data_IF_605817761251
#
_entry.id   IF_605817761251
#
_cell.length_a   1.000
_cell.length_b   1.000
_cell.length_c   1.000
_cell.angle_alpha   90.00
_cell.angle_beta   90.00
_cell.angle_gamma   90.00
#
_symmetry.space_group_name_H-M   'P 1'
#
loop_
_entity.id
_entity.type
_entity.pdbx_description
1 polymer ?
#
# COMPACT_ATOMS: atom_id res chain seq x y z
N UNK A 1 -37.98 8.03 66.01
CA UNK A 1 -37.00 8.60 65.56
C UNK A 1 -35.63 7.64 65.29
N UNK A 2 -34.74 7.91 63.89
CA UNK A 2 -34.72 8.50 62.54
C UNK A 2 -34.49 7.59 61.65
N UNK A 3 -35.23 7.81 60.77
CA UNK A 3 -34.44 8.68 59.24
C UNK A 3 -33.72 7.65 58.18
N UNK A 4 -34.68 7.36 57.46
CA UNK A 4 -34.23 6.52 56.00
C UNK A 4 -33.27 7.50 55.20
N UNK A 5 -32.49 7.17 54.58
CA UNK A 5 -31.47 7.88 53.56
C UNK A 5 -31.21 7.06 52.13
N UNK A 6 -31.71 7.48 51.49
CA UNK A 6 -31.88 6.52 49.68
C UNK A 6 -31.16 7.98 48.58
N UNK A 7 -30.66 7.06 47.78
CA UNK A 7 -29.83 8.91 47.28
C UNK A 7 -28.52 7.83 45.92
N UNK A 8 -29.60 8.39 44.83
CA UNK A 8 -29.41 7.64 43.69
C UNK A 8 -27.43 8.46 43.18
N UNK A 9 -26.86 8.11 42.36
CA UNK A 9 -25.48 8.47 41.85
C UNK A 9 -26.00 9.71 40.83
N UNK A 10 -24.71 11.14 41.15
CA UNK A 10 -25.31 12.19 40.67
C UNK A 10 -24.28 12.40 38.97
N UNK A 11 -24.78 12.93 38.14
CA UNK A 11 -24.05 12.54 37.12
C UNK A 11 -22.96 13.95 36.66
N UNK A 12 -22.03 13.90 35.66
CA UNK A 12 -21.53 14.94 35.20
C UNK A 12 -21.57 15.17 33.83
N UNK A 13 -22.15 16.27 33.23
CA UNK A 13 -22.01 16.35 31.57
C UNK A 13 -20.52 16.41 31.44
N UNK A 14 -19.95 16.21 30.30
CA UNK A 14 -19.09 16.92 29.50
C UNK A 14 -19.79 17.96 28.27
N UNK A 15 -18.79 18.98 28.27
CA UNK A 15 -18.69 19.93 27.38
C UNK A 15 -18.75 19.37 25.60
N UNK A 16 -19.44 20.12 24.99
CA UNK A 16 -19.25 19.73 23.12
C UNK A 16 -19.47 21.24 22.80
N UNK A 17 -18.41 21.22 21.98
CA UNK A 17 -18.41 22.24 20.67
C UNK A 17 -17.07 22.29 20.38
N UNK A 18 -16.93 22.38 18.81
CA UNK A 18 -17.39 22.70 17.78
C UNK A 18 -17.59 21.94 16.61
N UNK A 19 -17.94 21.62 15.81
CA UNK A 19 -17.68 21.67 14.20
C UNK A 19 -16.60 20.57 13.61
N UNK A 20 -17.23 19.85 12.47
CA UNK A 20 -17.18 19.43 11.45
C UNK A 20 -18.29 18.31 10.92
N UNK A 21 -19.28 19.04 10.06
CA UNK A 21 -19.81 17.90 9.08
C UNK A 21 -20.37 18.48 7.68
N UNK A 22 -20.68 17.93 6.75
CA UNK A 22 -21.23 17.50 5.90
C UNK A 22 -20.76 16.43 4.93
N UNK A 23 -21.13 15.21 4.73
CA UNK A 23 -21.26 14.27 3.39
C UNK A 23 -22.81 13.84 3.82
N UNK A 24 -23.38 14.52 2.69
CA UNK A 24 -24.87 14.07 2.29
C UNK A 24 -24.63 13.61 0.90
N UNK A 25 -25.01 12.53 0.38
CA UNK A 25 -25.37 11.90 -0.98
C UNK A 25 -27.48 12.18 -1.11
N UNK A 26 -26.91 13.12 -2.26
CA UNK A 26 -28.85 12.85 -2.89
C UNK A 26 -29.53 12.95 -4.34
N UNK A 27 -30.68 12.11 -4.54
CA UNK A 27 -30.64 11.57 -5.69
C UNK A 27 -32.07 11.95 -6.22
N UNK A 28 -32.06 12.09 -7.49
CA UNK A 28 -33.16 12.48 -8.37
C UNK A 28 -34.57 13.05 -7.65
N UNK A 29 -35.28 13.97 -9.46
CA UNK A 29 -36.54 14.17 -9.45
C UNK A 29 -36.91 15.43 -9.49
N UNK A 30 -37.09 15.56 -10.94
CA UNK A 30 -38.21 16.35 -11.95
C UNK A 30 -38.93 17.73 -11.47
N UNK A 31 -39.67 18.15 -12.64
CA UNK A 31 -40.74 19.09 -12.97
C UNK A 31 -40.85 20.16 -12.43
N UNK A 32 -40.34 21.34 -13.27
CA UNK A 32 -40.84 23.00 -14.13
C UNK A 32 -42.25 23.12 -13.71
N UNK A 33 -41.53 24.70 -13.85
CA UNK A 33 -42.81 26.15 -14.22
C UNK A 33 -42.03 26.99 -13.97
N UNK A 34 -42.01 28.68 -14.41
CA UNK A 34 -42.77 28.79 -15.97
C UNK A 34 -42.51 30.41 -16.29
N UNK A 35 -41.63 30.73 -17.05
CA UNK A 35 -41.75 32.36 -18.01
C UNK A 35 -42.01 33.52 -17.13
N UNK A 36 -41.18 34.71 -17.56
CA UNK A 36 -40.85 35.34 -19.09
C UNK A 36 -39.93 36.67 -18.73
N UNK A 37 -39.11 36.55 -20.18
CA UNK A 37 -38.68 38.02 -20.62
C UNK A 37 -38.01 38.61 -19.65
N UNK A 38 -36.22 39.10 -20.17
CA UNK A 38 -35.92 39.02 -22.02
C UNK A 38 -34.47 39.60 -21.80
N UNK A 39 -33.98 38.84 -23.55
CA UNK A 39 -33.33 39.58 -24.06
C UNK A 39 -31.49 39.96 -23.88
N UNK A 40 -30.57 39.36 -24.39
CA UNK A 40 -29.66 39.98 -24.90
C UNK A 40 -28.88 38.47 -25.43
N UNK A 41 -28.65 38.69 -26.55
CA UNK A 41 -27.76 37.82 -27.02
C UNK A 41 -26.20 38.14 -27.95
N UNK A 42 -25.29 37.43 -26.55
CA UNK A 42 -23.96 37.08 -26.82
C UNK A 42 -23.39 35.57 -27.67
N UNK A 43 -23.44 35.98 -28.39
CA UNK A 43 -22.86 35.18 -29.67
C UNK A 43 -21.71 33.90 -28.46
N UNK A 44 -21.81 32.56 -28.61
CA UNK A 44 -20.99 31.24 -28.69
C UNK A 44 -19.98 31.51 -29.66
N UNK A 45 -18.34 31.54 -29.40
CA UNK A 45 -17.12 31.65 -30.15
C UNK A 45 -16.55 30.27 -29.49
N UNK A 46 -16.59 29.22 -29.59
CA UNK A 46 -15.81 28.23 -29.48
C UNK A 46 -14.14 28.55 -30.23
N UNK A 47 -13.01 29.10 -29.02
CA UNK A 47 -11.58 29.22 -29.89
C UNK A 47 -11.09 28.00 -28.45
N UNK A 48 -10.98 27.09 -29.20
CA UNK A 48 -10.09 26.07 -28.68
C UNK A 48 -8.51 25.88 -29.34
N UNK A 49 -7.94 27.44 -28.58
CA UNK A 49 -6.50 27.89 -29.11
C UNK A 49 -6.02 28.75 -27.75
N UNK A 50 -4.51 28.47 -27.41
CA UNK A 50 -4.05 28.78 -26.75
C UNK A 50 -3.85 28.91 -24.66
N UNK A 51 -4.20 27.39 -24.38
CA UNK A 51 -4.06 27.22 -22.98
C UNK A 51 -2.18 26.94 -23.13
N UNK A 52 -1.79 25.96 -24.09
CA UNK A 52 -0.17 26.13 -23.86
C UNK A 52 0.87 27.20 -23.46
N UNK A 53 0.21 28.28 -24.66
CA UNK A 53 1.33 29.42 -24.56
C UNK A 53 1.02 29.94 -23.54
N UNK A 54 -0.14 30.25 -22.57
CA UNK A 54 -0.35 30.67 -21.33
C UNK A 54 0.62 30.44 -19.96
N UNK A 55 0.59 28.77 -19.80
CA UNK A 55 1.46 28.24 -18.90
C UNK A 55 3.00 28.46 -19.03
N UNK A 56 3.39 29.08 -20.34
CA UNK A 56 4.61 29.02 -20.74
C UNK A 56 5.00 30.50 -20.20
N UNK A 57 3.93 31.58 -20.12
CA UNK A 57 4.95 32.54 -19.84
C UNK A 57 4.54 32.99 -18.19
N UNK A 58 3.87 32.25 -17.32
CA UNK A 58 3.84 31.98 -15.83
C UNK A 58 5.05 31.27 -15.07
N UNK A 59 4.79 29.83 -15.92
CA UNK A 59 6.17 29.02 -16.18
C UNK A 59 7.27 28.95 -17.07
N UNK A 60 8.48 29.90 -16.99
CA UNK A 60 8.84 30.45 -17.98
C UNK A 60 9.52 29.54 -19.27
N UNK A 61 9.19 29.27 -20.53
CA UNK A 61 8.96 28.48 -21.07
C UNK A 61 9.73 27.22 -21.52
N UNK A 62 10.13 25.97 -22.22
CA UNK A 62 10.96 24.96 -22.20
C UNK A 62 12.52 25.18 -22.36
N UNK A 63 13.14 24.73 -21.62
CA UNK A 63 14.68 24.82 -21.44
C UNK A 63 15.52 25.13 -23.07
N UNK A 64 15.40 26.22 -23.52
CA UNK A 64 16.25 26.52 -24.69
C UNK A 64 17.74 27.25 -24.14
N UNK A 65 18.65 26.50 -24.95
CA UNK A 65 20.17 27.22 -24.75
C UNK A 65 19.77 28.50 -23.45
N UNK A 66 20.26 27.67 -22.19
CA UNK A 66 20.98 27.91 -21.03
C UNK A 66 21.19 27.66 -20.02
N UNK A 67 21.38 26.92 -19.45
CA UNK A 67 21.66 26.76 -17.62
C UNK A 67 22.23 28.07 -17.26
N UNK A 68 23.16 28.71 -17.93
CA UNK A 68 23.94 29.44 -17.37
C UNK A 68 23.67 31.38 -17.39
N UNK A 69 24.10 32.25 -16.63
CA UNK A 69 23.60 33.45 -16.80
C UNK A 69 23.71 34.40 -18.00
N UNK A 70 22.90 34.92 -18.13
CA UNK A 70 22.80 35.87 -19.22
C UNK A 70 23.21 36.90 -18.94
N UNK A 71 24.59 37.41 -19.49
CA UNK A 71 25.02 38.69 -19.15
C UNK A 71 24.19 40.04 -20.49
N UNK A 72 23.65 41.11 -19.48
CA UNK A 72 23.77 42.40 -20.45
C UNK A 72 24.56 43.09 -20.20
N UNK A 73 24.94 43.89 -21.76
CA UNK A 73 25.88 45.09 -21.39
C UNK A 73 25.07 46.27 -21.25
N UNK A 74 25.54 47.27 -20.89
CA UNK A 74 25.09 48.43 -20.02
C UNK A 74 24.47 48.14 -18.57
N UNK A 75 24.10 47.08 -17.95
CA UNK A 75 23.47 47.29 -17.22
C UNK A 75 24.52 47.40 -15.63
N UNK A 76 23.78 47.64 -14.87
CA UNK A 76 24.71 48.80 -13.65
C UNK A 76 25.42 46.95 -12.75
N UNK A 77 26.39 47.05 -11.91
CA UNK A 77 26.71 45.82 -11.30
C UNK A 77 25.96 45.10 -10.01
N UNK A 78 25.27 45.94 -9.25
CA UNK A 78 23.88 45.66 -8.40
C UNK A 78 23.38 44.93 -9.18
N UNK A 79 22.42 45.41 -10.03
CA UNK A 79 21.26 44.81 -10.81
C UNK A 79 21.87 43.63 -11.17
N UNK A 80 23.18 43.49 -12.09
CA UNK A 80 23.79 41.97 -12.18
C UNK A 80 23.87 40.84 -11.37
N UNK A 81 24.25 41.60 -10.46
CA UNK A 81 24.79 40.92 -8.83
C UNK A 81 23.27 39.85 -8.53
N UNK A 82 22.16 41.17 -8.54
CA UNK A 82 20.66 41.00 -7.74
C UNK A 82 19.99 39.44 -9.03
N UNK A 83 20.76 39.90 -10.78
CA UNK A 83 19.80 38.44 -11.15
C UNK A 83 20.26 37.24 -10.81
N UNK A 84 21.76 37.43 -10.63
CA UNK A 84 22.98 36.64 -10.96
C UNK A 84 22.40 36.25 -9.29
N UNK A 85 22.33 36.10 -8.50
CA UNK A 85 21.86 35.62 -7.12
C UNK A 85 20.44 35.03 -7.09
N UNK A 86 19.56 35.28 -7.73
CA UNK A 86 18.32 34.85 -8.33
C UNK A 86 18.56 33.89 -9.01
N UNK A 87 19.41 33.63 -10.23
CA UNK A 87 19.42 32.69 -11.22
C UNK A 87 20.23 31.10 -10.24
N UNK A 88 21.02 31.84 -9.37
CA UNK A 88 21.70 30.48 -8.54
C UNK A 88 20.68 30.27 -7.23
N UNK A 89 20.07 30.73 -6.74
CA UNK A 89 19.00 30.48 -5.75
C UNK A 89 17.99 29.57 -6.11
N UNK A 90 17.98 30.08 -7.43
CA UNK A 90 16.99 28.60 -8.41
C UNK A 90 17.50 27.85 -9.20
N UNK A 91 18.51 27.82 -9.42
CA UNK A 91 19.67 26.61 -10.06
C UNK A 91 19.76 25.72 -8.51
N UNK A 92 20.36 25.89 -7.73
CA UNK A 92 20.49 25.84 -6.24
C UNK A 92 19.32 24.28 -5.24
N UNK A 93 17.91 25.37 -5.92
CA UNK A 93 16.60 25.06 -5.34
C UNK A 93 16.49 23.71 -6.19
N UNK A 94 16.82 23.90 -7.71
CA UNK A 94 16.25 23.00 -8.38
C UNK A 94 17.33 21.27 -8.17
N UNK A 95 18.85 21.97 -7.58
CA UNK A 95 19.34 20.71 -7.76
C UNK A 95 19.25 20.03 -6.25
N UNK A 96 19.41 20.46 -5.39
CA UNK A 96 18.83 20.16 -3.94
C UNK A 96 17.55 19.59 -4.20
N UNK A 97 16.50 19.75 -4.55
CA UNK A 97 15.06 19.05 -5.28
C UNK A 97 15.65 17.90 -5.70
N UNK A 98 16.44 17.62 -6.77
CA UNK A 98 16.88 16.74 -7.77
C UNK A 98 17.52 15.73 -6.87
N UNK A 99 18.27 15.74 -6.07
CA UNK A 99 19.39 15.19 -5.10
C UNK A 99 18.33 14.88 -3.62
N UNK A 100 17.82 15.40 -3.24
CA UNK A 100 16.76 14.53 -1.93
C UNK A 100 15.62 13.70 -2.92
N UNK A 101 15.23 14.07 -4.13
CA UNK A 101 14.34 12.95 -4.83
C UNK A 101 15.24 11.52 -5.22
N UNK A 102 16.50 11.96 -5.98
CA UNK A 102 17.32 10.89 -5.92
C UNK A 102 17.92 10.08 -4.82
N UNK A 103 18.10 10.77 -3.54
CA UNK A 103 18.49 10.13 -2.46
C UNK A 103 16.82 9.01 -1.33
N UNK A 104 15.46 9.92 -1.64
CA UNK A 104 14.81 9.26 -1.36
C UNK A 104 14.58 8.18 -2.21
N UNK A 105 14.87 7.99 -3.62
CA UNK A 105 14.14 6.62 -4.63
C UNK A 105 15.20 5.49 -4.42
N UNK A 106 16.60 6.21 -4.16
CA UNK A 106 17.71 5.24 -3.79
C UNK A 106 17.78 4.66 -2.39
N UNK A 107 17.50 5.24 -1.40
CA UNK A 107 17.11 4.44 -0.11
C UNK A 107 15.69 3.40 -0.28
N UNK A 108 14.79 3.75 -0.96
CA UNK A 108 13.67 2.74 -1.67
C UNK A 108 13.92 1.76 -2.47
N UNK A 109 15.16 1.86 -3.15
CA UNK A 109 15.48 1.08 -4.01
C UNK A 109 16.45 -0.16 -2.95
N UNK A 110 17.14 0.61 -2.16
CA UNK A 110 18.09 -0.63 -1.45
C UNK A 110 17.13 -1.33 -0.02
N UNK A 111 16.01 -0.99 0.07
CA UNK A 111 15.31 -1.47 0.91
C UNK A 111 14.89 -2.79 0.15
N UNK A 112 14.27 -2.11 -1.05
CA UNK A 112 13.57 -3.18 -2.02
C UNK A 112 14.71 -4.35 -2.26
N UNK A 113 16.03 -3.97 -2.77
CA UNK A 113 16.77 -5.02 -3.14
C UNK A 113 17.31 -5.76 -1.50
N UNK A 114 17.13 -5.53 -0.90
CA UNK A 114 17.68 -6.44 0.53
C UNK A 114 16.53 -7.52 0.50
N UNK A 115 15.07 -6.52 0.53
CA UNK A 115 13.65 -7.77 0.73
C UNK A 115 13.85 -8.58 -0.57
N UNK A 116 14.21 -8.24 -1.55
CA UNK A 116 14.38 -9.67 -2.65
C UNK A 116 15.08 -10.22 -2.70
N UNK A 117 16.46 -9.92 -2.13
CA UNK A 117 17.82 -10.68 -1.65
C UNK A 117 17.20 -12.10 -0.52
N UNK A 118 16.36 -11.42 0.62
CA UNK A 118 15.80 -12.67 1.06
C UNK A 118 14.60 -13.15 0.94
N UNK A 119 14.10 -12.72 0.13
CA UNK A 119 12.70 -13.70 -0.65
C UNK A 119 13.69 -14.36 -1.45
N UNK A 120 14.44 -14.47 -1.99
CA UNK A 120 15.38 -15.35 -3.47
C UNK A 120 15.55 -16.07 -2.22
N UNK A 121 16.68 -16.03 -1.07
CA UNK A 121 16.92 -17.20 -0.47
C UNK A 121 15.74 -18.07 0.28
N UNK A 122 14.74 -17.20 0.99
CA UNK A 122 13.65 -18.46 1.03
C UNK A 122 12.57 -18.91 0.09
N UNK A 123 12.69 -18.56 -1.33
CA UNK A 123 11.95 -19.11 -1.94
C UNK A 123 12.82 -20.33 -2.27
N UNK A 124 14.31 -20.14 -2.77
CA UNK A 124 14.93 -21.30 -2.95
C UNK A 124 14.88 -22.28 -1.69
N UNK A 125 14.70 -21.90 -0.85
CA UNK A 125 14.78 -23.40 0.83
C UNK A 125 13.17 -23.59 0.33
N UNK A 126 11.95 -22.75 0.40
CA UNK A 126 11.07 -23.51 0.16
C UNK A 126 11.00 -24.33 -1.52
N UNK A 127 11.29 -24.06 -2.07
CA UNK A 127 11.05 -24.56 -3.59
C UNK A 127 12.20 -25.85 -3.25
N UNK A 128 13.41 -26.11 -2.84
CA UNK A 128 13.92 -27.48 -2.54
C UNK A 128 13.39 -28.23 -1.47
N UNK A 129 12.66 -27.55 -0.58
CA UNK A 129 11.72 -28.18 0.13
C UNK A 129 10.55 -29.11 -0.63
N UNK A 130 9.80 -28.52 -1.31
CA UNK A 130 8.85 -29.16 -1.88
C UNK A 130 9.36 -29.92 -2.82
N UNK A 131 10.35 -29.75 -3.47
CA UNK A 131 10.50 -30.23 -4.83
C UNK A 131 10.79 -32.43 -4.73
N UNK A 132 10.21 -32.93 -5.54
CA UNK A 132 9.93 -34.23 -5.66
C UNK A 132 8.40 -34.44 -4.59
N UNK A 133 8.01 -33.79 -3.54
CA UNK A 133 6.36 -33.65 -2.65
C UNK A 133 5.80 -32.72 -3.11
N UNK A 134 5.29 -31.74 -4.41
CA UNK A 134 4.91 -31.14 -5.16
C UNK A 134 3.53 -32.00 -5.61
N UNK A 135 2.35 -31.29 -4.93
CA UNK A 135 0.74 -32.07 -4.64
C UNK A 135 0.83 -33.22 -3.82
N UNK A 136 1.90 -33.79 -3.25
CA UNK A 136 1.42 -34.72 -2.48
C UNK A 136 1.86 -34.43 -0.81
N UNK A 137 -0.17 -33.84 -0.81
CA UNK A 137 -0.43 -33.53 0.74
C UNK A 137 0.19 -33.89 2.14
N UNK A 138 0.16 -35.57 1.95
CA UNK A 138 0.48 -36.21 3.06
C UNK A 138 2.33 -35.91 2.82
N UNK A 139 3.20 -36.39 2.44
CA UNK A 139 4.23 -35.72 2.53
C UNK A 139 4.83 -34.07 2.53
N UNK A 140 4.06 -33.43 2.23
CA UNK A 140 4.44 -32.22 2.55
C UNK A 140 4.16 -31.78 3.97
N UNK A 141 2.89 -32.18 4.45
CA UNK A 141 2.24 -32.40 6.29
C UNK A 141 3.50 -32.50 6.77
N UNK A 142 3.80 -33.92 6.80
CA UNK A 142 4.54 -34.82 7.42
C UNK A 142 6.03 -33.82 7.55
N UNK A 143 6.66 -32.96 6.79
CA UNK A 143 7.95 -32.37 6.72
C UNK A 143 7.68 -31.38 6.76
N UNK A 144 6.72 -30.69 6.97
CA UNK A 144 6.75 -28.89 7.16
C UNK A 144 7.32 -28.67 8.24
N UNK A 145 7.54 -28.98 9.06
CA UNK A 145 8.58 -28.95 10.42
C UNK A 145 10.55 -28.22 10.06
N UNK A 146 10.22 -28.33 9.16
CA UNK A 146 11.40 -28.20 8.28
C UNK A 146 11.68 -26.90 7.63
N UNK A 147 10.51 -26.26 7.33
CA UNK A 147 10.45 -24.67 6.30
C UNK A 147 9.82 -23.59 7.45
N UNK A 148 8.50 -24.35 8.21
CA UNK A 148 8.24 -23.43 9.55
C UNK A 148 9.71 -23.16 10.26
N UNK A 149 8.94 -21.84 11.12
CA UNK A 149 9.99 -21.40 11.96
C UNK A 149 9.26 -21.67 13.55
N UNK A 150 9.94 -21.66 14.49
CA UNK A 150 9.80 -22.49 15.71
C UNK A 150 8.28 -21.68 16.49
N UNK A 151 7.87 -20.58 16.13
CA UNK A 151 6.80 -20.14 16.75
C UNK A 151 5.40 -19.72 16.27
N UNK A 152 5.72 -20.86 15.16
CA UNK A 152 4.52 -20.69 14.40
C UNK A 152 3.26 -21.66 14.83
N UNK A 153 3.82 -22.67 15.70
CA UNK A 153 2.87 -23.11 16.54
C UNK A 153 2.74 -24.45 15.86
N UNK A 154 3.45 -25.41 14.46
CA UNK A 154 3.26 -26.34 13.91
C UNK A 154 3.77 -27.06 15.17
N UNK A 155 3.41 -28.43 14.92
CA UNK A 155 3.78 -29.57 15.61
C UNK A 155 4.05 -30.61 14.35
N UNK A 156 5.48 -31.59 14.48
CA UNK A 156 5.87 -32.70 13.47
C UNK A 156 4.76 -33.40 13.62
N UNK A 157 4.04 -34.23 12.41
CA UNK A 157 3.64 -35.17 12.02
C UNK A 157 3.71 -36.07 11.14
N UNK A 158 4.16 -37.11 12.04
CA UNK A 158 4.46 -38.62 11.25
C UNK A 158 3.44 -39.30 9.79
N UNK A 159 4.29 -39.87 9.07
CA UNK A 159 3.25 -40.50 7.84
C UNK A 159 2.07 -41.30 8.38
N UNK A 160 2.83 -41.95 9.09
CA UNK A 160 1.59 -43.23 10.19
C UNK A 160 0.78 -42.44 10.91
N UNK A 161 0.32 -41.23 11.03
CA UNK A 161 -0.49 -40.38 11.55
C UNK A 161 -1.39 -39.73 10.30
N UNK A 162 -0.56 -40.33 8.87
CA UNK A 162 -1.79 -39.62 8.07
C UNK A 162 -2.38 -40.81 6.68
N UNK A 163 -1.90 -41.94 7.72
CA UNK A 163 -2.95 -42.98 6.45
C UNK A 163 -4.30 -42.39 5.84
N UNK A 164 -5.12 -41.94 7.14
CA UNK A 164 -6.83 -41.91 6.78
C UNK A 164 -6.77 -40.64 6.07
N UNK A 165 -7.90 -41.07 5.15
CA UNK A 165 -8.14 -39.47 4.66
C UNK A 165 -8.39 -38.22 5.38
N UNK A 166 -9.20 -38.92 6.53
CA UNK A 166 -9.86 -37.83 7.75
C UNK A 166 -8.45 -36.96 8.75
N UNK A 167 -7.69 -38.32 8.96
CA UNK A 167 -6.64 -37.27 9.88
C UNK A 167 -5.89 -36.45 8.69
N UNK A 168 -5.19 -36.93 7.20
CA UNK A 168 -4.83 -35.70 6.42
C UNK A 168 -5.87 -34.23 6.58
N UNK A 169 -7.41 -34.46 6.20
CA UNK A 169 -7.99 -33.61 6.34
C UNK A 169 -7.83 -32.77 8.36
N UNK A 170 -7.74 -33.05 9.03
CA UNK A 170 -7.43 -32.86 10.51
C UNK A 170 -5.93 -32.36 10.29
N UNK A 171 -4.97 -32.69 9.51
CA UNK A 171 -3.64 -32.31 9.94
C UNK A 171 -4.03 -30.89 9.13
N UNK A 172 -3.95 -31.06 7.55
CA UNK A 172 -4.45 -29.75 7.20
C UNK A 172 -5.01 -28.74 7.78
N UNK A 173 -6.19 -28.92 8.30
CA UNK A 173 -6.50 -27.77 9.06
C UNK A 173 -5.89 -27.25 9.96
N UNK A 174 -4.80 -28.01 10.73
CA UNK A 174 -3.88 -27.62 11.72
C UNK A 174 -2.62 -26.42 10.75
N UNK A 175 -2.09 -27.18 9.62
CA UNK A 175 -1.07 -26.38 9.32
C UNK A 175 -1.67 -25.30 8.46
N UNK A 176 -3.18 -25.28 7.77
CA UNK A 176 -3.57 -23.43 7.58
C UNK A 176 -3.77 -22.69 8.63
N UNK A 177 -4.01 -23.27 10.09
CA UNK A 177 -4.23 -22.00 11.08
C UNK A 177 -2.92 -21.57 11.48
N UNK A 178 -1.81 -22.24 11.66
CA UNK A 178 -0.57 -21.96 11.45
C UNK A 178 0.25 -21.18 10.75
N UNK A 179 0.06 -20.95 9.63
CA UNK A 179 0.18 -20.69 7.94
C UNK A 179 -0.27 -19.59 7.49
N UNK A 180 -1.54 -19.31 8.05
CA UNK A 180 -2.61 -18.49 7.53
C UNK A 180 -2.05 -16.76 7.65
N UNK A 181 -2.01 -16.13 6.91
CA UNK A 181 -1.44 -14.54 6.67
C UNK A 181 -2.37 -13.87 7.62
N UNK A 182 -3.40 -13.92 8.31
CA UNK A 182 -4.08 -13.45 9.17
C UNK A 182 -3.41 -13.81 10.42
N UNK A 183 -3.65 -14.88 10.49
CA UNK A 183 -2.91 -15.38 11.76
C UNK A 183 -1.31 -15.16 12.10
N UNK A 184 -0.82 -15.52 10.87
CA UNK A 184 0.76 -15.32 11.25
C UNK A 184 1.02 -13.52 11.51
N UNK A 185 0.16 -12.87 10.72
CA UNK A 185 0.32 -11.21 10.79
C UNK A 185 -0.37 -10.55 12.10
N UNK A 186 -1.18 -11.43 13.06
CA UNK A 186 -1.62 -11.07 14.31
C UNK A 186 -0.36 -12.00 15.45
N UNK A 187 0.19 -12.67 15.38
CA UNK A 187 1.65 -12.81 15.87
C UNK A 187 2.63 -11.82 16.07
N UNK A 188 2.46 -10.82 15.01
CA UNK A 188 3.82 -10.18 15.04
C UNK A 188 4.93 -10.80 13.90
N UNK A 189 4.20 -11.57 13.02
CA UNK A 189 5.64 -12.09 12.18
C UNK A 189 6.48 -11.52 11.17
N UNK A 190 7.48 -12.00 11.37
CA UNK A 190 8.79 -10.95 10.46
C UNK A 190 8.01 -10.71 8.96
N UNK A 191 8.72 -10.07 7.87
CA UNK A 191 8.56 -10.16 6.31
C UNK A 191 9.05 -11.53 5.87
N UNK A 192 9.58 -11.94 6.30
CA UNK A 192 10.61 -13.31 6.47
C UNK A 192 9.78 -14.68 6.64
N UNK A 193 8.80 -14.61 7.83
CA UNK A 193 8.08 -15.42 8.18
C UNK A 193 6.02 -15.37 7.31
N UNK A 194 6.22 -14.04 6.83
CA UNK A 194 4.69 -13.86 6.36
C UNK A 194 5.07 -14.38 4.40
N UNK A 195 6.73 -13.88 4.05
CA UNK A 195 6.90 -14.74 2.92
C UNK A 195 7.19 -16.40 2.53
N UNK A 196 7.63 -17.05 3.92
CA UNK A 196 7.57 -18.62 3.84
C UNK A 196 6.04 -18.75 4.35
N UNK A 197 4.90 -18.26 5.09
CA UNK A 197 3.39 -18.78 5.01
C UNK A 197 3.14 -18.75 3.91
N UNK A 198 3.23 -17.27 2.89
CA UNK A 198 2.21 -16.89 1.68
C UNK A 198 2.88 -18.37 0.96
N UNK A 199 4.29 -18.60 0.69
CA UNK A 199 4.47 -19.75 -0.18
C UNK A 199 4.02 -21.30 0.18
N UNK A 200 4.38 -21.31 1.47
CA UNK A 200 3.86 -22.64 1.82
C UNK A 200 2.53 -23.02 1.52
N UNK A 201 1.52 -21.84 2.29
CA UNK A 201 0.12 -22.02 2.33
C UNK A 201 -0.68 -22.35 0.56
N UNK A 202 0.48 -21.48 -0.47
CA UNK A 202 -0.70 -21.73 -1.71
C UNK A 202 0.12 -23.69 -2.25
N UNK A 203 1.55 -23.68 -1.40
CA UNK A 203 1.62 -25.25 -1.98
C UNK A 203 1.07 -26.41 -1.31
N UNK A 204 0.15 -26.30 0.26
CA UNK A 204 -0.34 -26.70 0.52
C UNK A 204 -1.64 -26.68 0.41
N UNK A 205 -1.92 -26.09 -0.52
CA UNK A 205 -3.60 -25.44 -0.57
C UNK A 205 -3.51 -26.08 -2.32
N UNK A 206 -3.22 -26.20 -2.86
CA UNK A 206 -2.46 -26.68 -4.24
C UNK A 206 -2.61 -28.85 -4.29
N UNK A 207 -1.95 -28.75 -3.21
CA UNK A 207 -2.27 -30.29 -2.52
C UNK A 207 -3.15 -30.56 -1.85
N UNK A 208 -3.65 -29.66 -1.26
CA UNK A 208 -5.46 -30.18 -0.74
C UNK A 208 -6.29 -30.23 -2.10
N UNK A 209 -6.11 -29.17 -3.28
CA UNK A 209 -6.98 -29.74 -4.45
C UNK A 209 -6.86 -30.91 -5.09
N UNK A 210 -5.82 -31.59 -5.15
CA UNK A 210 -5.16 -33.10 -5.73
C UNK A 210 -5.62 -33.81 -5.04
N UNK A 211 -5.35 -33.98 -3.59
CA UNK A 211 -6.17 -35.02 -2.44
C UNK A 211 -7.30 -34.91 -2.34
N UNK A 212 -8.14 -33.86 -2.68
CA UNK A 212 -9.84 -33.76 -2.34
C UNK A 212 -10.33 -34.35 -3.95
N UNK A 213 -9.61 -33.88 -5.10
CA UNK A 213 -10.32 -34.81 -6.48
C UNK A 213 -9.68 -35.93 -6.11
N UNK A 214 -8.46 -36.75 -5.91
CA UNK A 214 -8.64 -37.59 -5.58
C UNK A 214 -9.16 -38.74 -4.51
N UNK A 215 -9.84 -38.13 -3.60
CA UNK A 215 -10.32 -38.80 -3.10
C UNK A 215 -11.86 -38.71 -2.85
N UNK A 216 -12.53 -38.33 -4.10
CA UNK A 216 -14.04 -38.06 -4.52
C UNK A 216 -14.62 -39.26 -5.33
N UNK A 217 -13.36 -40.45 -5.49
CA UNK A 217 -13.44 -41.33 -6.39
C UNK A 217 -13.10 -43.13 -5.91
#
# INVERSE_FOLDING_TARGET
MGARANSAPKQRAPTVDSMFDSQTQSKGADASHRTTTASASMKKASSTTNIADDLSAIFGGAPTSSEEFQEIQGEGDERRRARFERHQRTRERAAKALAEKNERDMQVQREQAERHRIAETLDFEIKRWAAGKEGNLRALLSTLQYVLWPESGWQPVSLTDLITGAAVKKVYRKATLCIHPDKVQQKGANLQQKYIAEKVFDLLKEAWNKFNSEELF
#
